data_IF_756360226033
#
_entry.id   IF_756360226033
#
_cell.length_a   1.000
_cell.length_b   1.000
_cell.length_c   1.000
_cell.angle_alpha   90.00
_cell.angle_beta   90.00
_cell.angle_gamma   90.00
#
_symmetry.space_group_name_H-M   'P 1'
#
loop_
_entity.id
_entity.type
_entity.pdbx_description
1 polymer ?
#
# COMPACT_ATOMS: atom_id res chain seq x y z
N UNK A 1 -2.32 -2.26 -10.35
CA UNK A 1 -3.07 -2.83 -9.47
C UNK A 1 -2.93 -1.71 -8.09
N UNK A 2 -1.71 -0.95 -8.51
CA UNK A 2 -1.99 -0.19 -6.88
C UNK A 2 -2.83 1.02 -7.46
N UNK A 3 -2.77 1.94 -8.60
CA UNK A 3 -3.46 2.73 -8.96
C UNK A 3 -4.87 2.72 -8.82
N UNK A 4 -5.02 1.42 -9.15
CA UNK A 4 -6.86 1.20 -8.75
C UNK A 4 -7.17 1.39 -7.30
N UNK A 5 -6.09 0.91 -6.47
CA UNK A 5 -6.50 1.28 -5.07
C UNK A 5 -6.35 2.74 -4.29
N UNK A 6 -5.83 3.39 -5.21
CA UNK A 6 -5.76 4.84 -4.87
C UNK A 6 -6.03 5.96 -5.76
N UNK A 7 -6.63 5.19 -6.26
CA UNK A 7 -7.99 6.41 -7.25
C UNK A 7 -9.20 6.26 -6.82
N UNK A 8 -9.66 4.89 -6.58
CA UNK A 8 -10.97 4.67 -6.09
C UNK A 8 -11.30 3.88 -4.51
N UNK A 9 -10.50 3.22 -4.19
CA UNK A 9 -10.69 2.67 -2.99
C UNK A 9 -9.76 3.69 -1.55
N UNK A 10 -8.99 4.34 -1.84
CA UNK A 10 -8.39 4.76 -0.69
C UNK A 10 -8.60 6.33 -0.23
N UNK A 11 -8.64 6.34 0.75
CA UNK A 11 -9.82 7.36 1.86
C UNK A 11 -9.17 8.36 2.01
N UNK A 12 -8.41 9.25 1.43
CA UNK A 12 -7.98 10.32 1.98
C UNK A 12 -7.65 11.18 3.07
N UNK A 13 -9.33 10.96 3.28
CA UNK A 13 -8.98 11.44 4.83
C UNK A 13 -8.96 10.76 6.15
N UNK A 14 -8.02 10.12 5.36
CA UNK A 14 -7.85 8.95 7.01
C UNK A 14 -6.00 8.84 6.79
N UNK A 15 -5.81 9.93 5.51
CA UNK A 15 -4.12 9.88 5.49
C UNK A 15 -3.76 10.64 6.70
N UNK A 16 -2.12 10.14 6.88
CA UNK A 16 -1.51 10.94 7.79
C UNK A 16 -1.21 12.35 7.04
N UNK A 17 -1.24 13.13 8.10
CA UNK A 17 -1.05 14.94 7.80
C UNK A 17 0.60 14.78 7.06
N UNK A 18 1.55 14.04 7.79
CA UNK A 18 3.11 14.82 7.67
C UNK A 18 3.82 13.69 6.02
N UNK A 19 4.70 13.60 5.80
CA UNK A 19 5.08 13.11 4.42
C UNK A 19 5.23 11.69 4.79
N UNK A 20 4.86 10.49 4.34
CA UNK A 20 5.08 9.34 4.09
C UNK A 20 5.78 8.69 2.79
N UNK A 21 6.26 8.28 3.18
CA UNK A 21 6.50 7.33 2.12
C UNK A 21 6.68 5.78 1.81
N UNK A 22 5.71 5.01 0.82
CA UNK A 22 5.86 3.72 0.87
C UNK A 22 6.09 2.99 -0.06
N UNK A 23 7.24 2.09 -0.08
CA UNK A 23 7.62 1.39 -1.38
C UNK A 23 6.88 0.32 -1.01
N UNK A 24 5.86 -0.06 -2.48
CA UNK A 24 5.22 -1.86 -3.08
C UNK A 24 6.47 -2.27 -3.74
N UNK A 25 6.17 -3.38 -3.29
CA UNK A 25 7.31 -4.31 -4.37
C UNK A 25 6.00 -6.06 -4.71
N UNK A 26 6.03 -6.23 -5.87
CA UNK A 26 5.44 -7.04 -6.35
C UNK A 26 6.32 -7.95 -7.12
N UNK A 27 6.81 -8.91 -5.99
CA UNK A 27 8.19 -9.67 -7.02
C UNK A 27 7.50 -10.96 -8.07
N UNK A 28 6.26 -10.96 -7.99
CA UNK A 28 5.52 -11.91 -9.00
C UNK A 28 5.30 -11.42 -10.53
N UNK A 29 5.39 -9.78 -10.36
CA UNK A 29 4.99 -9.10 -11.65
C UNK A 29 6.40 -9.12 -12.64
N UNK A 30 6.04 -8.48 -14.11
CA UNK A 30 7.33 -8.14 -14.89
C UNK A 30 8.31 -7.25 -14.54
N UNK A 31 9.03 -6.90 -14.80
CA UNK A 31 9.98 -5.85 -14.62
C UNK A 31 9.51 -4.45 -14.46
N UNK A 32 9.12 -4.34 -15.65
CA UNK A 32 8.24 -2.89 -15.45
C UNK A 32 7.07 -2.75 -14.40
N UNK A 33 6.64 -3.89 -13.66
CA UNK A 33 5.46 -3.37 -13.21
C UNK A 33 6.39 -3.63 -11.10
N UNK A 34 7.19 -3.99 -11.07
CA UNK A 34 7.51 -4.53 -10.13
C UNK A 34 8.12 -3.72 -8.51
N UNK A 35 8.12 -2.69 -9.10
CA UNK A 35 8.04 -1.61 -8.17
C UNK A 35 7.61 -0.61 -7.80
N UNK A 36 6.90 -0.06 -6.95
CA UNK A 36 5.56 1.54 -7.11
C UNK A 36 5.89 2.06 -5.85
N UNK A 37 5.81 3.77 -5.66
CA UNK A 37 6.21 4.20 -4.37
C UNK A 37 4.47 4.64 -4.42
N UNK A 38 3.98 5.04 -3.33
CA UNK A 38 2.81 5.82 -2.53
C UNK A 38 3.11 7.15 -1.97
N UNK A 39 3.82 8.16 -2.43
CA UNK A 39 3.83 9.45 -1.35
C UNK A 39 2.54 10.05 -0.99
N UNK A 40 2.67 9.93 0.56
CA UNK A 40 1.81 10.53 1.34
C UNK A 40 2.19 12.51 1.58
N UNK A 41 1.51 13.12 1.21
CA UNK A 41 1.97 14.66 1.63
C UNK A 41 0.28 15.11 1.85
N UNK A 42 0.57 16.10 2.68
CA UNK A 42 -0.72 17.11 3.30
C UNK A 42 -2.11 16.49 2.96
N UNK A 43 -2.29 15.02 3.67
CA UNK A 43 -3.58 14.75 3.63
C UNK A 43 -4.08 14.11 1.82
N UNK A 44 -3.04 14.24 1.08
CA UNK A 44 -3.12 13.44 -0.02
C UNK A 44 -2.16 12.28 -0.63
N UNK A 45 -2.25 11.43 -1.67
CA UNK A 45 -1.46 10.79 -2.13
C UNK A 45 -1.32 10.84 -3.51
N UNK A 46 -0.16 10.00 -4.43
CA UNK A 46 0.30 9.79 -5.53
C UNK A 46 0.94 8.76 -5.60
N UNK A 47 1.11 7.71 -7.17
CA UNK A 47 1.90 7.12 -7.32
C UNK A 47 3.02 7.58 -7.88
N UNK A 48 4.33 7.16 -7.67
CA UNK A 48 5.63 7.19 -8.67
C UNK A 48 6.08 6.17 -8.81
N UNK A 49 6.13 6.10 -10.43
CA UNK A 49 6.77 4.96 -10.63
C UNK A 49 8.42 5.05 -10.81
N UNK A 50 8.98 6.37 -9.81
CA UNK A 50 10.38 6.09 -10.01
C UNK A 50 10.37 6.91 -8.56
N UNK A 51 11.46 6.06 -7.59
CA UNK A 51 11.45 6.57 -6.32
C UNK A 51 11.96 8.38 -6.01
N UNK A 52 10.47 8.82 -5.45
CA UNK A 52 10.76 10.81 -5.24
C UNK A 52 11.88 11.11 -4.58
N UNK A 53 12.50 10.15 -3.71
CA UNK A 53 13.47 10.99 -2.94
C UNK A 53 13.18 10.49 -1.35
N UNK A 54 14.05 10.87 -0.32
CA UNK A 54 13.89 10.62 1.15
C UNK A 54 14.35 8.84 2.03
N UNK A 55 13.66 8.79 2.90
CA UNK A 55 13.80 7.47 3.00
C UNK A 55 12.38 6.73 2.89
N UNK A 56 12.32 5.55 2.71
CA UNK A 56 10.58 4.78 2.55
C UNK A 56 10.85 4.54 4.05
N UNK A 57 9.51 5.35 4.56
CA UNK A 57 8.88 4.77 5.81
C UNK A 57 8.14 3.40 5.86
N UNK A 58 7.71 3.16 5.08
CA UNK A 58 6.80 1.58 4.98
C UNK A 58 7.63 1.09 3.70
N UNK A 59 7.36 -0.25 3.62
CA UNK A 59 7.71 -1.31 2.45
C UNK A 59 6.66 -2.22 2.93
N UNK A 60 5.87 -2.58 1.73
CA UNK A 60 4.61 -3.61 1.34
C UNK A 60 5.31 -4.75 0.17
N UNK A 61 5.21 -5.79 1.09
CA UNK A 61 5.51 -6.84 -0.46
C UNK A 61 4.46 -7.88 -0.84
N UNK A 62 3.55 -7.53 -1.62
CA UNK A 62 2.69 -8.08 -2.50
C UNK A 62 3.10 -9.33 -2.96
N UNK A 63 3.55 -10.41 -2.46
CA UNK A 63 3.67 -11.88 -3.16
C UNK A 63 2.36 -12.43 -3.72
N UNK A 64 0.88 -11.93 -3.39
CA UNK A 64 -0.28 -12.46 -4.25
C UNK A 64 -1.25 -10.95 -4.63
N UNK A 65 -0.39 -10.69 -6.09
CA UNK A 65 -1.71 -9.28 -6.26
C UNK A 65 -2.98 -9.57 -6.05
N UNK A 66 -3.53 -11.07 -6.30
CA UNK A 66 -5.01 -11.37 -6.09
C UNK A 66 -5.66 -10.77 -4.78
N UNK A 67 -4.65 -11.35 -3.88
CA UNK A 67 -5.01 -11.18 -2.58
C UNK A 67 -5.27 -9.45 -1.86
N UNK A 68 -4.02 -8.80 -2.51
CA UNK A 68 -4.02 -7.54 -2.37
C UNK A 68 -5.38 -6.82 -2.93
N UNK A 69 -5.68 -7.24 -4.03
CA UNK A 69 -7.26 -6.93 -5.05
C UNK A 69 -8.35 -7.09 -3.95
N UNK A 70 -8.29 -8.52 -3.41
CA UNK A 70 -9.55 -8.56 -2.81
C UNK A 70 -9.24 -8.06 -1.88
N UNK A 71 -8.64 -7.69 -0.72
CA UNK A 71 -8.05 -6.82 0.25
C UNK A 71 -8.68 -5.60 -0.17
N UNK A 72 -8.47 -4.71 -0.99
CA UNK A 72 -8.65 -3.69 -0.99
C UNK A 72 -10.92 -3.84 -1.62
N UNK A 73 -11.13 -4.14 -2.04
CA UNK A 73 -12.51 -4.94 -2.58
C UNK A 73 -13.22 -4.92 -1.01
N UNK A 74 -12.59 -5.48 -0.09
CA UNK A 74 -13.19 -5.70 1.11
C UNK A 74 -13.69 -7.36 1.13
N UNK A 75 -13.16 -8.02 0.39
CA UNK A 75 -13.37 -9.52 0.16
C UNK A 75 -12.69 -10.42 1.13
N UNK A 76 -11.43 -10.19 2.13
CA UNK A 76 -10.71 -10.28 2.82
C UNK A 76 -10.08 -9.22 3.38
N UNK A 77 -9.67 -9.62 4.73
CA UNK A 77 -9.11 -8.64 6.17
C UNK A 77 -7.70 -8.94 5.60
N UNK A 78 -7.18 -7.83 6.07
CA UNK A 78 -5.81 -7.39 5.78
C UNK A 78 -4.70 -8.47 6.74
N UNK A 79 -5.56 -8.51 8.00
CA UNK A 79 -4.83 -9.57 8.93
C UNK A 79 -4.83 -11.17 8.31
N UNK A 80 -5.45 -11.41 7.49
CA UNK A 80 -5.67 -12.86 6.42
C UNK A 80 -4.32 -12.62 5.52
N UNK A 81 -4.51 -11.71 4.88
CA UNK A 81 -2.97 -11.46 3.84
C UNK A 81 -1.85 -11.63 4.80
N UNK A 82 -2.17 -10.99 5.60
CA UNK A 82 -0.41 -10.71 6.36
C UNK A 82 -0.19 -12.44 6.95
N UNK A 83 -1.01 -12.76 7.56
CA UNK A 83 -0.71 -14.19 7.83
C UNK A 83 -0.76 -15.57 6.80
N UNK A 84 -1.21 -15.21 5.92
CA UNK A 84 -1.34 -16.30 4.37
C UNK A 84 0.36 -16.05 4.14
N UNK A 85 0.98 -14.99 4.40
CA UNK A 85 1.72 -14.67 3.28
C UNK A 85 1.96 -14.12 2.40
N UNK A 86 0.60 -14.03 1.82
CA UNK A 86 0.13 -13.11 0.47
C UNK A 86 0.75 -11.72 0.62
N UNK A 87 1.12 -11.47 1.45
CA UNK A 87 1.97 -9.71 2.10
C UNK A 87 2.54 -9.08 3.28
N UNK A 88 3.81 -8.53 2.65
CA UNK A 88 4.96 -8.40 4.08
C UNK A 88 4.67 -7.30 4.37
N UNK A 89 5.00 -6.92 5.19
CA UNK A 89 4.97 -5.42 5.52
C UNK A 89 6.21 -5.30 6.99
N UNK A 90 7.71 -4.14 6.22
CA UNK A 90 8.68 -3.81 7.05
C UNK A 90 9.00 -2.26 7.00
N UNK A 91 8.82 -2.13 8.52
CA UNK A 91 9.39 -0.34 8.01
C UNK A 91 8.43 -0.23 9.81
N UNK A 92 7.99 1.08 9.72
CA UNK A 92 7.15 1.33 10.76
C UNK A 92 6.28 0.48 10.86
N UNK A 93 5.86 0.32 12.77
CA UNK A 93 4.50 -0.26 12.86
C UNK A 93 3.37 0.55 13.08
N UNK A 94 3.44 1.47 13.85
CA UNK A 94 2.14 2.48 13.40
C UNK A 94 2.19 2.70 12.07
N UNK A 95 2.54 3.01 11.16
CA UNK A 95 2.22 2.74 9.87
C UNK A 95 1.86 1.57 9.20
N UNK A 96 2.58 0.49 9.14
CA UNK A 96 1.32 -0.61 8.89
C UNK A 96 0.60 -1.13 9.60
N UNK A 97 -0.20 -0.54 10.51
CA UNK A 97 -1.39 -0.64 11.12
C UNK A 97 -2.10 0.24 10.56
N UNK A 98 -1.59 1.19 10.29
CA UNK A 98 -2.65 2.54 9.77
C UNK A 98 -3.01 2.09 8.54
N UNK A 99 -2.05 1.45 7.50
CA UNK A 99 -2.44 1.36 5.94
C UNK A 99 -3.37 0.80 5.45
N UNK A 100 -3.97 -0.34 6.49
CA UNK A 100 -5.46 -0.70 5.97
C UNK A 100 -6.87 -0.16 6.53
N UNK A 101 -6.56 1.09 7.47
CA UNK A 101 -7.51 1.70 7.65
C UNK A 101 -7.42 3.04 6.54
N UNK A 102 -6.58 3.12 5.72
CA UNK A 102 -7.27 3.70 4.36
C UNK A 102 -7.47 3.45 3.49
N UNK A 103 -8.14 2.12 3.52
CA UNK A 103 -8.85 1.62 2.53
C UNK A 103 -10.48 2.17 3.08
N UNK A 104 -11.31 2.34 1.78
CA UNK A 104 -12.82 3.01 2.06
C UNK A 104 -13.48 1.77 2.54
N UNK A 105 -13.25 0.74 1.86
CA UNK A 105 -14.51 -0.66 2.01
C UNK A 105 -13.70 -1.12 3.14
N UNK A 106 -12.80 -0.62 4.11
CA UNK A 106 -12.63 -1.19 5.76
C UNK A 106 -11.50 -2.38 6.01
N UNK A 107 -10.69 -2.60 7.04
CA UNK A 107 -9.50 -3.68 6.87
C UNK A 107 -9.07 -4.53 7.16
#
# INVERSE_FOLDING_TARGET
MLWAWVTVYLDRGRLPRRRVLVRFDYPTLSRAGKHGWLLIERGDAEICEKHPGGDEDLVVVVHDPVAFARWHLGEIEWGDALSSGAIEVKGSRALGRALPTWNRRGG
#
